data_IF_022089383933
#
_entry.id   IF_022089383933
#
_cell.length_a   1.000
_cell.length_b   1.000
_cell.length_c   1.000
_cell.angle_alpha   90.00
_cell.angle_beta   90.00
_cell.angle_gamma   90.00
#
_symmetry.space_group_name_H-M   'P 1'
#
loop_
_entity.id
_entity.type
_entity.pdbx_description
1 polymer ?
#
# COMPACT_ATOMS: atom_id res chain seq x y z
N UNK A 1 3.75 12.69 -19.32
CA UNK A 1 4.13 11.20 -18.56
C UNK A 1 4.34 11.27 -17.25
N UNK A 2 5.42 12.04 -16.53
CA UNK A 2 6.03 11.79 -14.87
C UNK A 2 4.85 12.16 -13.73
N UNK A 3 3.92 13.56 -14.21
CA UNK A 3 2.61 13.50 -13.30
C UNK A 3 1.93 12.33 -13.55
N UNK A 4 1.65 12.05 -14.42
CA UNK A 4 0.31 10.68 -14.60
C UNK A 4 1.16 9.72 -13.97
N UNK A 5 2.18 9.41 -14.15
CA UNK A 5 3.46 8.04 -13.41
C UNK A 5 3.01 7.94 -11.90
N UNK A 6 3.30 9.55 -11.30
CA UNK A 6 3.15 9.78 -9.91
C UNK A 6 1.62 9.79 -9.30
N UNK A 7 0.78 10.04 -10.12
CA UNK A 7 -0.94 9.94 -9.86
C UNK A 7 -0.95 8.75 -9.81
N UNK A 8 -0.77 7.61 -10.82
CA UNK A 8 -1.26 6.36 -10.63
C UNK A 8 -0.51 6.09 -9.60
N UNK A 9 0.92 5.93 -9.23
CA UNK A 9 2.00 5.52 -8.09
C UNK A 9 0.84 5.98 -6.90
N UNK A 10 0.55 6.93 -6.36
CA UNK A 10 -0.28 6.98 -5.35
C UNK A 10 -1.26 6.31 -5.27
N UNK A 11 -2.32 6.53 -6.34
CA UNK A 11 -3.48 5.90 -6.31
C UNK A 11 -3.23 4.34 -6.06
N UNK A 12 -2.47 3.46 -6.70
CA UNK A 12 -2.17 2.32 -6.55
C UNK A 12 -1.74 2.21 -5.27
N UNK A 13 -0.65 2.94 -4.28
CA UNK A 13 -0.24 2.70 -3.18
C UNK A 13 -1.38 3.05 -2.00
N UNK A 14 -2.54 3.98 -2.15
CA UNK A 14 -3.56 3.96 -1.35
C UNK A 14 -4.55 2.47 -1.41
N UNK A 15 -4.34 2.79 -2.51
CA UNK A 15 -5.61 1.09 -2.94
C UNK A 15 -4.79 -0.27 -1.96
N UNK A 16 -3.76 -0.38 -2.49
CA UNK A 16 -2.75 -1.39 -1.85
C UNK A 16 -3.01 -1.59 -0.12
N UNK A 17 -2.47 -0.40 -0.05
CA UNK A 17 -2.63 0.10 1.59
C UNK A 17 -3.66 -0.19 2.16
N UNK A 18 -4.93 0.40 1.75
CA UNK A 18 -6.50 -0.23 2.09
C UNK A 18 -7.01 -1.46 2.11
N UNK A 19 -6.51 -2.49 0.95
CA UNK A 19 -6.32 -3.81 1.13
C UNK A 19 -5.85 -4.30 2.19
N UNK A 20 -4.15 -4.11 2.46
CA UNK A 20 -3.79 -4.64 3.44
C UNK A 20 -4.06 -4.82 4.49
N UNK A 21 -4.46 -3.23 4.70
CA UNK A 21 -5.18 -2.31 6.57
C UNK A 21 -6.67 -3.34 6.89
N UNK A 22 -7.29 -4.20 5.23
CA UNK A 22 -8.82 -4.63 5.41
C UNK A 22 -8.20 -5.87 6.53
N UNK A 23 -7.49 -6.65 5.30
CA UNK A 23 -6.97 -7.99 5.76
C UNK A 23 -6.63 -8.31 7.03
N UNK A 24 -5.54 -7.07 7.39
CA UNK A 24 -5.08 -7.33 8.80
C UNK A 24 -6.07 -6.90 9.90
N UNK A 25 -6.99 -6.14 9.88
CA UNK A 25 -8.09 -6.19 10.22
C UNK A 25 -9.05 -6.94 10.25
N UNK A 26 -9.58 -8.19 9.49
CA UNK A 26 -10.02 -9.31 9.69
C UNK A 26 -8.96 -10.20 10.12
N UNK A 27 -7.77 -9.88 9.69
CA UNK A 27 -6.90 -11.40 10.71
C UNK A 27 -7.01 -11.24 12.17
N UNK A 28 -6.88 -10.24 12.65
CA UNK A 28 -6.40 -9.60 14.12
C UNK A 28 -7.47 -8.78 14.75
N UNK A 29 -8.71 -9.64 14.40
CA UNK A 29 -9.65 -8.17 15.00
C UNK A 29 -10.30 -8.34 16.80
N UNK A 30 -9.32 -9.73 17.30
CA UNK A 30 -9.80 -9.80 18.78
C UNK A 30 -8.45 -9.32 19.42
N UNK A 31 -6.97 -8.43 18.85
CA UNK A 31 -5.93 -8.03 19.31
C UNK A 31 -5.87 -6.42 19.11
N UNK A 32 -6.52 -6.09 18.06
CA UNK A 32 -6.20 -4.52 17.16
C UNK A 32 -7.30 -3.87 17.13
N UNK A 33 -6.97 -2.83 17.82
CA UNK A 33 -7.69 -1.46 18.16
C UNK A 33 -8.65 -1.15 16.61
N UNK A 34 -9.81 -1.36 16.56
CA UNK A 34 -10.70 -1.09 15.09
C UNK A 34 -10.65 0.77 14.83
N UNK A 35 -9.89 1.26 15.61
CA UNK A 35 -9.63 2.80 15.29
C UNK A 35 -7.85 2.89 15.29
N UNK A 36 -7.58 1.80 15.14
CA UNK A 36 -5.80 2.24 15.42
C UNK A 36 -4.95 3.14 14.13
N UNK A 37 -4.46 4.42 14.49
CA UNK A 37 -4.34 5.03 13.79
C UNK A 37 -2.93 4.65 13.26
N UNK A 38 -2.22 4.31 14.06
CA UNK A 38 -0.78 3.49 13.98
C UNK A 38 -1.05 2.10 12.80
N UNK A 39 -1.92 1.37 13.50
CA UNK A 39 -1.73 0.29 12.22
C UNK A 39 -2.72 0.52 10.92
N UNK A 40 -3.29 1.91 10.92
CA UNK A 40 -3.16 2.55 9.68
C UNK A 40 -2.25 3.20 8.57
N UNK A 41 -1.36 3.95 9.35
CA UNK A 41 0.06 4.48 8.95
C UNK A 41 0.92 3.32 8.27
N UNK A 42 1.17 2.45 9.17
CA UNK A 42 2.25 1.17 9.00
C UNK A 42 1.39 0.31 7.76
N UNK A 43 0.09 0.14 7.65
CA UNK A 43 -0.33 -0.62 6.39
C UNK A 43 -0.36 0.52 4.88
N UNK A 44 -0.56 2.02 5.38
CA UNK A 44 -0.66 2.14 3.93
C UNK A 44 1.45 2.63 3.52
N UNK A 45 2.00 2.30 4.58
CA UNK A 45 3.81 2.51 4.43
C UNK A 45 4.00 1.56 3.50
N UNK A 46 3.35 0.12 3.92
CA UNK A 46 3.48 -1.18 3.39
C UNK A 46 2.74 -0.98 2.29
N UNK A 47 1.86 -0.46 1.94
CA UNK A 47 1.39 -0.30 0.20
C UNK A 47 2.00 0.19 -0.31
N UNK A 48 2.65 1.21 0.23
CA UNK A 48 3.99 2.02 -0.88
C UNK A 48 4.99 1.31 -0.71
N UNK A 49 5.11 0.83 -0.07
CA UNK A 49 6.82 0.10 -0.15
C UNK A 49 6.20 -0.75 -1.51
N UNK A 50 5.06 -1.80 -1.60
CA UNK A 50 4.51 -2.75 -2.75
C UNK A 50 4.81 -2.21 -3.74
N UNK A 51 3.66 -1.26 -3.88
CA UNK A 51 3.73 -0.05 -5.02
C UNK A 51 4.96 0.42 -5.49
N UNK A 52 5.88 0.42 -4.84
CA UNK A 52 7.58 0.93 -5.07
C UNK A 52 8.25 -0.24 -5.73
N UNK A 53 8.14 -1.37 -5.46
CA UNK A 53 8.86 -2.66 -5.80
C UNK A 53 7.98 -3.24 -6.83
N UNK A 54 6.94 -2.52 -7.01
CA UNK A 54 5.71 -2.94 -8.67
C UNK A 54 6.51 -2.23 -9.57
N UNK A 55 6.94 -0.66 -9.50
CA UNK A 55 7.52 -0.04 -10.39
C UNK A 55 8.46 -0.27 -10.54
N UNK A 56 9.88 -0.51 -9.15
CA UNK A 56 10.91 -0.78 -9.54
C UNK A 56 10.77 -2.32 -10.38
N UNK A 57 9.98 -3.23 -10.57
CA UNK A 57 9.99 -4.67 -10.95
C UNK A 57 9.60 -4.21 -12.62
N UNK A 58 8.75 -3.44 -12.73
CA UNK A 58 8.36 -2.62 -13.91
C UNK A 58 9.15 -2.40 -14.79
N UNK A 59 10.15 -1.60 -13.72
CA UNK A 59 11.27 -0.76 -14.68
C UNK A 59 12.88 -1.59 -15.22
N UNK A 60 12.89 -2.92 -13.82
CA UNK A 60 14.02 -3.70 -14.11
C UNK A 60 13.45 -4.85 -15.06
N UNK A 61 12.33 -5.05 -15.46
CA UNK A 61 12.39 -6.28 -16.54
C UNK A 61 11.98 -6.04 -18.21
N UNK A 62 11.27 -4.25 -18.13
CA UNK A 62 11.35 -4.01 -19.79
C UNK A 62 12.55 -3.51 -20.47
N UNK A 63 14.13 -3.73 -19.83
CA UNK A 63 15.08 -3.93 -20.49
C UNK A 63 15.69 -5.15 -21.03
#
# INVERSE_FOLDING_TARGET
>A
MMVVLFLSFLAISFFIGTLIHAAWMYEDHHSMKRNSRKAWILCMAAGTGVTGWLFAYGYYVNF
#
